data_IF_670142259114
#
_entry.id   IF_670142259114
#
_cell.length_a   1.000
_cell.length_b   1.000
_cell.length_c   1.000
_cell.angle_alpha   90.00
_cell.angle_beta   90.00
_cell.angle_gamma   90.00
#
_symmetry.space_group_name_H-M   'P 1'
#
loop_
_entity.id
_entity.type
_entity.pdbx_description
1 polymer ?
#
# COMPACT_ATOMS: atom_id res chain seq x y z
N UNK A 1 15.55 -20.98 -6.27
CA UNK A 1 14.96 -20.12 -6.77
C UNK A 1 13.66 -19.98 -6.30
N UNK A 2 13.69 -19.32 -5.08
CA UNK A 2 12.38 -19.22 -4.56
C UNK A 2 11.93 -18.01 -3.78
N UNK A 3 12.75 -17.18 -3.50
CA UNK A 3 12.76 -16.03 -2.04
C UNK A 3 12.11 -15.05 -3.50
N UNK A 4 12.32 -15.18 -4.84
CA UNK A 4 11.60 -13.77 -5.59
C UNK A 4 10.88 -14.13 -6.19
N UNK A 5 9.78 -15.83 -6.28
CA UNK A 5 8.73 -15.66 -6.57
C UNK A 5 7.66 -14.87 -5.15
N UNK A 6 7.74 -15.73 -3.85
CA UNK A 6 7.18 -14.84 -2.54
C UNK A 6 7.12 -13.84 -2.86
N UNK A 7 8.25 -12.42 -2.64
CA UNK A 7 8.28 -11.54 -3.01
C UNK A 7 7.66 -10.90 -4.13
N UNK A 8 7.73 -11.24 -5.55
CA UNK A 8 6.74 -10.89 -6.44
C UNK A 8 5.26 -10.67 -6.23
N UNK A 9 5.06 -12.15 -6.03
CA UNK A 9 3.39 -12.49 -5.60
C UNK A 9 2.72 -11.37 -3.92
N UNK A 10 3.54 -11.24 -3.20
CA UNK A 10 3.45 -10.46 -2.23
C UNK A 10 3.24 -8.69 -3.07
N UNK A 11 4.34 -8.45 -3.71
CA UNK A 11 3.86 -7.07 -4.65
C UNK A 11 2.91 -7.02 -5.41
N UNK A 12 2.69 -8.18 -6.03
CA UNK A 12 1.54 -7.87 -7.04
C UNK A 12 0.37 -7.82 -6.55
N UNK A 13 0.18 -8.67 -5.09
CA UNK A 13 -1.21 -8.47 -3.94
C UNK A 13 -1.51 -7.08 -3.53
N UNK A 14 -0.19 -6.44 -3.21
CA UNK A 14 -0.22 -5.05 -2.96
C UNK A 14 -0.57 -3.92 -3.53
N UNK A 15 -0.03 -4.60 -5.15
CA UNK A 15 -0.16 -3.59 -6.12
C UNK A 15 -1.98 -3.39 -6.28
N UNK A 16 -2.55 -4.52 -6.41
CA UNK A 16 -3.63 -5.40 -6.47
C UNK A 16 -4.76 -4.17 -5.25
N UNK A 17 -4.29 -4.19 -4.17
CA UNK A 17 -5.24 -4.09 -2.94
C UNK A 17 -4.91 -2.45 -3.30
N UNK A 18 -3.86 -1.63 -3.62
CA UNK A 18 -3.62 0.10 -3.69
C UNK A 18 -4.50 0.11 -5.04
N UNK A 19 -4.75 -0.78 -6.12
CA UNK A 19 -5.37 0.17 -7.50
C UNK A 19 -7.15 -0.10 -6.76
N UNK A 20 -7.42 -0.32 -5.76
CA UNK A 20 -8.70 -0.90 -5.19
C UNK A 20 -9.07 0.66 -4.07
N UNK A 21 -8.06 1.61 -4.36
CA UNK A 21 -8.01 2.41 -3.24
C UNK A 21 -8.24 3.91 -3.92
N UNK A 22 -9.24 4.17 -3.63
CA UNK A 22 -9.84 5.20 -3.85
C UNK A 22 -9.82 6.62 -2.58
N UNK A 23 -10.60 7.69 -3.05
CA UNK A 23 -11.08 8.76 -2.18
C UNK A 23 -11.86 8.81 -0.95
N UNK A 24 -12.82 7.42 -1.36
CA UNK A 24 -14.15 7.14 -0.60
C UNK A 24 -13.73 6.33 0.20
N UNK A 25 -12.77 5.08 0.07
CA UNK A 25 -12.52 4.07 1.27
C UNK A 25 -10.81 4.13 1.77
N UNK A 26 -9.91 5.27 1.18
CA UNK A 26 -8.81 4.96 2.15
C UNK A 26 -8.07 6.64 1.70
N UNK A 27 -9.16 8.04 1.98
CA UNK A 27 -8.58 9.05 1.40
C UNK A 27 -7.06 9.55 1.71
N UNK A 28 -6.25 9.00 3.01
CA UNK A 28 -5.03 9.46 3.01
C UNK A 28 -3.96 9.04 2.41
N UNK A 29 -4.05 7.40 2.24
CA UNK A 29 -3.40 6.44 1.23
C UNK A 29 -3.80 6.95 0.00
N UNK A 30 -4.53 7.31 -0.27
CA UNK A 30 -4.92 7.48 -1.88
C UNK A 30 -4.29 8.94 -2.08
N UNK A 31 -4.34 9.91 -1.59
CA UNK A 31 -3.75 11.33 -1.50
C UNK A 31 -2.33 11.23 -1.05
N UNK A 32 -1.83 10.01 -0.58
CA UNK A 32 0.10 9.52 -0.33
C UNK A 32 0.28 8.79 -1.70
N UNK A 33 -0.94 8.59 -2.64
CA UNK A 33 -0.35 7.50 -3.48
C UNK A 33 -0.10 8.20 -4.92
N UNK A 34 -1.69 9.38 -5.30
CA UNK A 34 -1.84 10.02 -5.94
C UNK A 34 -1.32 11.83 -5.45
N UNK A 35 -0.96 12.43 -7.13
CA UNK A 35 -0.35 13.73 -6.63
C UNK A 35 -2.01 14.59 -7.14
N UNK A 36 -1.77 15.98 -6.55
CA UNK A 36 -3.63 16.75 -6.77
C UNK A 36 -4.39 16.51 -7.72
N UNK A 37 -3.64 16.62 -9.16
CA UNK A 37 -4.64 16.39 -10.19
C UNK A 37 -4.94 14.96 -10.49
N UNK A 38 -4.94 13.69 -9.33
CA UNK A 38 -5.17 12.46 -9.98
C UNK A 38 -4.28 11.55 -10.76
N UNK A 39 -3.18 11.93 -11.19
CA UNK A 39 -2.22 11.03 -11.76
C UNK A 39 -1.39 10.48 -10.52
N UNK A 40 -0.71 9.16 -10.43
CA UNK A 40 -0.13 8.60 -9.79
C UNK A 40 1.25 9.27 -9.85
N UNK A 41 1.51 9.18 -8.15
CA UNK A 41 3.00 9.52 -7.55
C UNK A 41 3.69 8.22 -7.47
N UNK A 42 4.62 8.00 -8.25
CA UNK A 42 5.78 6.76 -8.41
C UNK A 42 6.23 6.88 -6.81
N UNK A 43 6.77 8.17 -6.52
CA UNK A 43 7.33 8.01 -5.03
C UNK A 43 6.56 7.85 -4.10
N UNK A 44 5.43 8.29 -3.81
CA UNK A 44 4.45 8.02 -2.92
C UNK A 44 3.68 6.86 -3.29
N UNK A 45 3.80 6.32 -4.09
CA UNK A 45 3.55 4.80 -4.31
C UNK A 45 4.25 3.90 -3.62
N UNK A 46 5.82 4.22 -3.73
CA UNK A 46 6.89 3.14 -3.83
C UNK A 46 7.27 3.10 -2.31
N UNK A 47 6.88 4.11 -1.77
CA UNK A 47 7.11 4.34 0.15
C UNK A 47 5.91 4.08 0.39
N UNK A 48 4.73 3.50 -0.02
CA UNK A 48 3.18 2.74 0.36
C UNK A 48 3.97 1.47 0.66
N UNK A 49 3.90 1.12 -0.69
CA UNK A 49 4.58 -0.43 -0.83
C UNK A 49 5.24 -0.74 -0.18
N UNK A 50 6.76 0.07 0.41
CA UNK A 50 7.43 -0.09 1.38
C UNK A 50 7.06 -0.16 2.68
N UNK A 51 6.25 0.74 2.91
CA UNK A 51 5.92 0.43 4.50
C UNK A 51 4.49 -0.82 4.07
N UNK A 52 4.05 -0.79 3.21
CA UNK A 52 3.03 -2.24 3.36
C UNK A 52 3.75 -3.67 3.54
N UNK A 53 4.87 -4.02 2.81
CA UNK A 53 5.72 -5.02 2.93
C UNK A 53 6.35 -5.37 4.10
N UNK A 54 6.75 -4.08 4.62
CA UNK A 54 7.17 -4.23 5.78
C UNK A 54 6.55 -4.76 6.71
N UNK A 55 4.82 -4.00 6.81
CA UNK A 55 4.14 -4.20 7.73
C UNK A 55 3.72 -6.13 7.74
N UNK A 56 3.20 -6.35 6.38
CA UNK A 56 2.98 -8.05 6.72
C UNK A 56 3.86 -8.59 6.55
N UNK A 57 5.22 -8.35 6.58
CA UNK A 57 6.26 -9.65 6.84
C UNK A 57 6.24 -9.25 8.38
N UNK A 58 6.13 -7.95 9.17
CA UNK A 58 6.87 -8.06 10.85
C UNK A 58 5.21 -8.57 11.57
N UNK A 59 3.79 -8.35 10.90
CA UNK A 59 2.96 -8.79 11.81
C UNK A 59 1.86 -9.68 11.27
N UNK A 60 2.35 -10.12 10.08
CA UNK A 60 1.80 -11.35 9.72
C UNK A 60 -0.03 -10.99 9.05
N UNK A 61 0.45 -9.86 8.68
CA UNK A 61 -0.97 -8.80 7.65
C UNK A 61 -1.58 -9.15 6.56
N UNK A 62 -2.14 -9.33 5.91
CA UNK A 62 -2.40 -9.67 5.11
C UNK A 62 -2.13 -8.29 4.13
N UNK A 63 -2.22 -7.92 2.60
CA UNK A 63 -1.88 -6.65 2.07
C UNK A 63 -3.30 -5.96 2.40
N UNK A 64 -4.85 -6.75 2.25
CA UNK A 64 -6.07 -6.23 1.99
C UNK A 64 -6.08 -5.48 3.88
N UNK A 65 -5.69 -5.98 4.80
CA UNK A 65 -6.00 -5.50 6.18
C UNK A 65 -5.04 -4.36 6.49
N UNK A 66 -3.66 -4.68 5.66
CA UNK A 66 -2.56 -3.44 6.12
C UNK A 66 -2.77 -2.16 5.68
N UNK A 67 -3.84 -1.88 4.67
CA UNK A 67 -4.63 -0.64 3.55
C UNK A 67 -4.84 0.12 4.93
N UNK A 68 -6.17 -0.42 5.76
CA UNK A 68 -6.70 0.04 6.51
C UNK A 68 -5.75 0.58 7.82
N UNK A 69 -5.05 -0.50 8.56
CA UNK A 69 -4.22 -0.18 9.19
C UNK A 69 -3.04 1.42 8.91
N UNK A 70 -2.38 1.51 7.64
CA UNK A 70 -1.49 2.64 7.03
C UNK A 70 -2.67 3.95 7.13
N UNK A 71 -4.01 3.56 6.54
CA UNK A 71 -4.69 4.68 6.50
C UNK A 71 -4.91 5.03 7.81
N UNK A 72 -5.19 4.51 9.11
CA UNK A 72 -4.87 4.73 10.31
C UNK A 72 -3.67 5.44 11.21
N UNK A 73 -2.78 5.01 10.39
CA UNK A 73 -1.36 5.18 11.11
C UNK A 73 -1.29 6.88 10.04
N UNK A 74 -1.65 7.56 9.01
CA UNK A 74 -1.54 8.78 8.43
C UNK A 74 -2.97 9.68 8.73
N UNK A 75 -3.90 9.12 9.04
CA UNK A 75 -4.86 9.86 9.90
C UNK A 75 -4.45 10.51 11.39
N UNK A 76 -3.71 9.83 11.86
CA UNK A 76 -2.68 9.90 13.16
C UNK A 76 -1.56 10.34 13.37
N UNK A 77 -0.76 10.95 12.30
CA UNK A 77 0.15 12.33 11.98
C UNK A 77 -0.44 13.50 11.38
#
# INVERSE_FOLDING_TARGET
MAKNDLEYQLRLEIKEQLSKVTKANSPNVYEAIHNANGSLNLQGYARMEGKLVQKIISGQLTAAAAIPQLEQELDLM
#
